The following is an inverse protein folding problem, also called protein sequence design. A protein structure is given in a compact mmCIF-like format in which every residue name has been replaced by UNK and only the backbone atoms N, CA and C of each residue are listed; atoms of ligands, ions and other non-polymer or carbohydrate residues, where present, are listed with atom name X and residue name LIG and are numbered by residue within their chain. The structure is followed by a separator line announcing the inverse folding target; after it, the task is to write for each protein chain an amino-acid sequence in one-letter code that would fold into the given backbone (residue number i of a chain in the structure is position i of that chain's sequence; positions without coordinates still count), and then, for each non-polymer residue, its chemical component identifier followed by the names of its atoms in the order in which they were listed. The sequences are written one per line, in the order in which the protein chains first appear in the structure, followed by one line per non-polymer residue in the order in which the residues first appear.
data_IF_093141475823
#
_entry.id   IF_093141475823
#
_cell.length_a   1.000
_cell.length_b   1.000
_cell.length_c   1.000
_cell.angle_alpha   90.00
_cell.angle_beta   90.00
_cell.angle_gamma   90.00
#
_symmetry.space_group_name_H-M   'P 1'
#
loop_
_entity.id
_entity.type
_entity.pdbx_description
1 polymer ?
#
# COMPACT_ATOMS: atom_id res chain seq x y z
N UNK A 1 19.34 -23.39 7.84
CA UNK A 1 19.05 -22.26 8.29
C UNK A 1 17.52 -21.81 8.56
N UNK A 2 16.79 -21.60 9.07
CA UNK A 2 15.49 -21.78 9.69
C UNK A 2 15.01 -20.21 9.80
N UNK A 3 14.46 -19.42 8.98
CA UNK A 3 14.05 -18.08 8.79
C UNK A 3 12.84 -18.18 9.88
N UNK A 4 12.95 -17.40 10.73
CA UNK A 4 12.19 -17.01 11.75
C UNK A 4 10.58 -16.80 11.06
N UNK A 5 9.72 -17.25 10.71
CA UNK A 5 8.12 -16.43 10.27
C UNK A 5 7.58 -15.71 11.28
N UNK A 6 8.39 -15.86 12.90
CA UNK A 6 8.37 -14.41 13.94
C UNK A 6 8.49 -13.25 13.70
N UNK A 7 9.78 -13.40 12.84
CA UNK A 7 10.54 -11.74 12.04
C UNK A 7 9.49 -11.10 11.25
N UNK A 8 8.77 -12.34 10.28
CA UNK A 8 7.71 -11.28 9.34
C UNK A 8 6.62 -11.20 9.75
N UNK A 9 5.80 -11.96 10.81
CA UNK A 9 4.54 -11.41 11.45
C UNK A 9 4.85 -10.19 12.61
N UNK A 10 5.91 -10.27 12.63
CA UNK A 10 6.48 -9.00 13.99
C UNK A 10 6.20 -7.32 12.55
N UNK A 11 6.80 -7.38 11.77
CA UNK A 11 6.36 -6.55 11.00
C UNK A 11 4.93 -6.66 10.31
N UNK A 12 4.57 -7.47 10.21
CA UNK A 12 3.15 -7.08 10.10
C UNK A 12 1.97 -6.70 11.14
N UNK A 13 2.64 -6.97 12.47
CA UNK A 13 2.18 -6.31 13.95
C UNK A 13 2.17 -4.52 13.50
N UNK A 14 3.43 -4.44 13.51
CA UNK A 14 4.00 -3.10 13.70
C UNK A 14 3.61 -2.23 12.20
N UNK A 15 2.95 -3.05 10.98
CA UNK A 15 2.42 -2.33 10.43
C UNK A 15 0.93 -1.94 10.46
N UNK A 16 0.01 -2.84 11.65
CA UNK A 16 -1.43 -3.23 11.88
C UNK A 16 -1.29 -1.98 13.24
N UNK A 17 -0.36 -1.43 14.42
CA UNK A 17 -0.29 -0.44 15.13
C UNK A 17 -0.24 0.78 14.39
N UNK A 18 -0.07 0.72 13.12
CA UNK A 18 0.50 2.23 12.28
C UNK A 18 -1.16 2.88 11.98
N UNK A 19 -1.77 2.94 12.76
CA UNK A 19 -3.16 3.41 12.58
C UNK A 19 -2.91 5.24 11.99
N UNK A 20 -2.95 5.02 10.87
CA UNK A 20 -2.78 6.56 10.27
C UNK A 20 -3.51 7.71 11.02
N UNK A 21 -2.33 8.29 12.04
CA UNK A 21 -3.33 9.53 12.73
C UNK A 21 -3.34 11.04 12.52
N UNK A 22 -3.48 10.92 10.63
CA UNK A 22 -3.66 12.40 10.35
C UNK A 22 -3.87 11.94 8.80
N UNK A 23 -4.47 12.92 8.32
CA UNK A 23 -5.27 12.92 7.16
C UNK A 23 -4.53 11.71 5.99
N UNK A 24 -5.95 11.00 6.07
CA UNK A 24 -5.34 9.84 5.07
C UNK A 24 -6.17 10.20 3.76
N UNK A 25 -5.46 10.78 2.89
CA UNK A 25 -5.75 10.76 1.60
C UNK A 25 -5.74 9.82 1.02
N UNK A 26 -4.99 8.62 0.81
CA UNK A 26 -4.48 7.62 0.26
C UNK A 26 -4.44 6.52 1.34
N UNK A 27 -5.22 5.19 0.18
CA UNK A 27 -5.03 4.04 0.18
C UNK A 27 -4.69 2.84 -0.85
N UNK A 28 -3.61 1.69 -0.43
CA UNK A 28 -3.15 1.15 -1.29
C UNK A 28 -4.01 -0.25 -1.47
N UNK A 29 -4.32 -1.10 -2.82
CA UNK A 29 -5.19 -2.20 -2.88
C UNK A 29 -3.90 -2.87 -3.28
N UNK A 30 -3.83 -4.04 -2.32
CA UNK A 30 -2.83 -5.36 -2.79
C UNK A 30 -3.34 -6.06 -3.66
N UNK A 31 -2.86 -6.40 -5.24
CA UNK A 31 -3.71 -7.31 -6.13
C UNK A 31 -2.47 -8.79 -6.56
N UNK A 32 -2.64 -9.71 -6.29
CA UNK A 32 -1.96 -10.95 -6.62
C UNK A 32 -1.75 -11.24 -8.00
N UNK A 33 -0.77 -11.02 -8.52
CA UNK A 33 -0.54 -11.40 -9.30
C UNK A 33 -0.16 -12.82 -10.69
N UNK A 34 -0.17 -13.17 -11.34
CA UNK A 34 0.13 -14.54 -12.04
C UNK A 34 1.67 -14.96 -11.64
N UNK A 35 2.33 -14.48 -11.37
CA UNK A 35 4.12 -14.40 -11.09
C UNK A 35 3.66 -14.75 -9.47
N UNK A 36 3.24 -14.36 -8.57
CA UNK A 36 3.03 -14.84 -7.36
C UNK A 36 3.91 -14.19 -6.61
N UNK A 37 3.65 -13.00 -7.38
CA UNK A 37 4.32 -11.73 -6.53
C UNK A 37 2.58 -10.83 -6.39
N UNK A 38 2.82 -9.86 -5.16
CA UNK A 38 1.76 -8.68 -5.34
C UNK A 38 1.80 -7.61 -6.04
N UNK A 39 0.90 -6.91 -7.32
CA UNK A 39 1.19 -5.72 -7.64
C UNK A 39 -0.04 -4.76 -6.88
N UNK A 40 0.74 -3.31 -6.47
CA UNK A 40 0.14 -2.36 -5.49
C UNK A 40 -0.59 -1.28 -6.48
N UNK A 41 -1.99 -1.25 -5.94
CA UNK A 41 -2.60 -0.04 -6.82
C UNK A 41 -3.15 0.88 -5.70
N UNK A 42 -1.92 2.34 -5.62
CA UNK A 42 -2.14 3.02 -4.91
C UNK A 42 -3.34 4.19 -5.27
N UNK A 43 -4.74 4.43 -4.48
CA UNK A 43 -5.73 5.45 -4.69
C UNK A 43 -6.39 6.32 -3.67
N UNK A 44 -6.72 7.50 -4.11
CA UNK A 44 -6.52 8.63 -2.85
C UNK A 44 -8.09 7.85 -2.40
N UNK A 45 -8.40 8.59 -1.02
CA UNK A 45 -9.09 7.99 0.04
C UNK A 45 -10.21 8.30 -0.55
N UNK A 46 -10.82 9.21 -1.38
CA UNK A 46 -12.23 9.24 -1.86
C UNK A 46 -12.73 8.57 -3.39
N UNK A 47 -11.32 7.66 -3.66
CA UNK A 47 -11.62 6.81 -4.46
C UNK A 47 -12.88 5.33 -4.02
N UNK A 48 -13.77 4.85 -4.44
CA UNK A 48 -14.86 3.91 -4.56
C UNK A 48 -13.77 2.45 -3.88
N UNK A 49 -12.46 2.38 -4.52
CA UNK A 49 -12.10 0.93 -4.28
C UNK A 49 -11.03 1.25 -2.98
N UNK A 50 -11.57 0.14 -2.21
CA UNK A 50 -11.23 0.38 -0.77
C UNK A 50 -9.74 -0.26 -1.18
N UNK A 51 -8.60 -0.30 0.20
CA UNK A 51 -7.53 -0.59 0.39
C UNK A 51 -7.00 -0.06 1.97
N UNK A 52 -5.47 -0.71 2.16
CA UNK A 52 -5.07 -0.07 3.50
C UNK A 52 -4.82 1.39 3.29
N UNK A 53 -4.92 2.27 4.38
CA UNK A 53 -5.02 3.70 4.74
C UNK A 53 -3.95 3.68 4.81
N UNK A 54 -2.97 4.87 3.72
CA UNK A 54 -1.75 5.04 4.25
C UNK A 54 -1.95 6.42 4.34
N UNK A 55 -0.57 7.18 5.15
CA UNK A 55 -0.41 8.20 5.17
C UNK A 55 0.60 8.79 4.11
N UNK A 56 0.05 10.34 3.41
CA UNK A 56 0.72 11.44 2.66
C UNK A 56 2.24 10.70 1.87
N UNK A 57 3.33 10.92 3.67
CA UNK A 57 4.53 10.41 2.97
C UNK A 57 4.75 8.84 2.27
N UNK A 58 3.84 7.99 3.14
CA UNK A 58 3.68 6.95 2.36
C UNK A 58 3.23 6.16 1.16
N UNK A 59 2.32 7.17 0.84
CA UNK A 59 2.02 7.36 -0.55
C UNK A 59 3.16 7.81 -1.72
N UNK A 60 3.28 8.80 -1.21
CA UNK A 60 4.84 9.02 -1.89
C UNK A 60 6.10 8.43 -2.43
N UNK A 61 6.29 7.53 -1.19
CA UNK A 61 7.57 6.18 -1.11
C UNK A 61 6.93 5.29 -2.05
N UNK A 62 5.51 5.08 -2.44
CA UNK A 62 5.23 3.93 -3.07
C UNK A 62 5.17 4.23 -4.27
N UNK A 63 4.68 5.55 -4.50
CA UNK A 63 5.01 5.73 -5.76
C UNK A 63 6.19 5.35 -6.37
N UNK A 64 7.79 5.57 -5.62
CA UNK A 64 8.53 5.61 -6.50
C UNK A 64 9.30 3.80 -6.92
N UNK A 65 8.17 3.14 -6.05
CA UNK A 65 8.20 1.59 -6.61
C UNK A 65 7.27 1.09 -7.99
N UNK A 66 8.18 0.05 -8.35
CA UNK A 66 8.22 -0.13 -9.95
C UNK A 66 6.82 -1.25 -9.89
N UNK A 67 6.54 -1.75 -8.64
CA UNK A 67 5.66 -2.53 -8.40
C UNK A 67 4.13 -1.99 -8.32
N UNK A 68 4.20 -0.98 -7.86
CA UNK A 68 3.10 0.43 -7.59
C UNK A 68 2.67 1.02 -8.31
N UNK A 69 1.24 0.71 -8.94
CA UNK A 69 0.93 1.81 -10.27
C UNK A 69 -0.56 2.55 -9.54
N UNK A 70 0.02 3.84 -9.72
CA UNK A 70 -1.11 4.91 -9.55
C UNK A 70 -2.13 4.37 -10.11
N UNK A 71 -3.53 4.50 -9.24
CA UNK A 71 -5.27 4.59 -10.37
C UNK A 71 -4.94 5.66 -10.81
N UNK A 72 -5.49 5.33 -12.22
CA UNK A 72 -5.48 6.74 -13.41
C UNK A 72 -7.00 7.70 -12.92
N UNK A 73 -7.57 7.05 -12.25
CA UNK A 73 -8.98 7.91 -11.76
C UNK A 73 -8.94 8.78 -10.61
N UNK A 74 -7.36 8.63 -10.01
CA UNK A 74 -6.82 9.50 -8.53
C UNK A 74 -6.40 10.12 -9.16
N UNK A 75 -5.56 9.48 -10.33
CA UNK A 75 -3.85 10.67 -10.95
C UNK A 75 -4.23 10.41 -12.30
N UNK A 76 -5.46 11.41 -12.80
CA UNK A 76 -5.32 11.82 -14.55
C UNK A 76 -4.07 12.41 -14.48
N UNK A 77 -2.95 11.73 -15.73
CA UNK A 77 -1.82 12.71 -16.07
C UNK A 77 -1.80 13.58 -16.31
N UNK A 78 -1.31 14.73 -16.18
CA UNK A 78 -1.61 16.09 -17.02
C UNK A 78 -1.51 16.29 -18.11
#
# INVERSE_FOLDING_TARGET
MRIQLGAVQARIADLENGQADGDTGWTLQLMPSPEGTCRGYLHHASCFIRGRPLAQDQARKLLEMPEITACDACHPDP
#
